data_IF_543764646468
#
_entry.id   IF_543764646468
#
_cell.length_a   1.000
_cell.length_b   1.000
_cell.length_c   1.000
_cell.angle_alpha   90.00
_cell.angle_beta   90.00
_cell.angle_gamma   90.00
#
_symmetry.space_group_name_H-M   'P 1'
#
loop_
_entity.id
_entity.type
_entity.pdbx_description
1 polymer ?
#
# COMPACT_ATOMS: atom_id res chain seq x y z
N UNK A 1 -22.92 7.71 -15.61
CA UNK A 1 -21.62 7.36 -15.23
C UNK A 1 -21.10 7.48 -13.79
N UNK A 2 -20.51 6.36 -13.24
CA UNK A 2 -20.74 6.35 -11.83
C UNK A 2 -19.20 7.56 -11.26
N UNK A 3 -19.29 8.14 -10.55
CA UNK A 3 -17.97 9.29 -10.32
C UNK A 3 -17.13 8.16 -9.79
N UNK A 4 -15.91 8.28 -9.69
CA UNK A 4 -14.98 7.87 -8.33
C UNK A 4 -14.69 8.87 -7.55
N UNK A 5 -15.15 10.06 -7.39
CA UNK A 5 -15.39 10.98 -5.92
C UNK A 5 -16.67 10.20 -5.13
N UNK A 6 -17.76 9.91 -5.42
CA UNK A 6 -18.98 9.52 -5.07
C UNK A 6 -18.53 8.23 -4.73
N UNK A 7 -18.08 7.54 -5.02
CA UNK A 7 -16.94 6.08 -4.45
C UNK A 7 -16.58 6.78 -3.29
N UNK A 8 -15.56 6.90 -3.59
CA UNK A 8 -14.39 7.92 -2.48
C UNK A 8 -15.34 8.29 -1.54
N UNK A 9 -16.22 8.93 -1.40
CA UNK A 9 -16.67 9.66 -0.31
C UNK A 9 -17.50 8.43 0.37
N UNK A 10 -18.64 7.75 -0.17
CA UNK A 10 -19.16 6.89 0.47
C UNK A 10 -18.15 5.83 1.14
N UNK A 11 -17.34 5.37 0.67
CA UNK A 11 -16.32 4.59 1.28
C UNK A 11 -15.58 5.28 2.22
N UNK A 12 -15.33 6.78 2.58
CA UNK A 12 -14.07 7.31 3.23
C UNK A 12 -15.08 7.29 4.73
N UNK A 13 -16.57 7.88 4.69
CA UNK A 13 -17.38 7.53 5.43
C UNK A 13 -17.78 6.65 6.25
N UNK A 14 -17.87 5.50 5.74
CA UNK A 14 -18.08 4.31 6.19
C UNK A 14 -16.84 3.94 6.81
N UNK A 15 -15.88 4.01 6.78
CA UNK A 15 -14.07 3.99 6.93
C UNK A 15 -13.80 4.70 8.18
N UNK A 16 -15.19 5.63 8.59
CA UNK A 16 -14.46 6.75 9.44
C UNK A 16 -14.55 5.99 10.84
N UNK A 17 -13.41 6.27 12.00
CA UNK A 17 -12.88 5.87 13.16
C UNK A 17 -12.91 4.45 13.03
N UNK A 18 -12.58 3.84 12.50
CA UNK A 18 -12.41 2.36 12.28
C UNK A 18 -10.34 1.96 11.84
N UNK A 19 -9.92 0.65 11.78
CA UNK A 19 -8.41 0.70 11.54
C UNK A 19 -8.29 0.61 9.90
N UNK A 20 -9.70 0.38 9.18
CA UNK A 20 -9.32 0.56 8.38
C UNK A 20 -8.90 1.76 6.90
N UNK A 21 -8.56 1.46 6.13
CA UNK A 21 -8.45 2.84 5.33
C UNK A 21 -8.84 2.42 3.93
N UNK A 22 -9.14 3.49 2.98
CA UNK A 22 -9.30 3.45 1.57
C UNK A 22 -7.90 3.86 1.22
N UNK A 23 -7.10 2.64 0.06
CA UNK A 23 -6.14 2.75 -0.56
C UNK A 23 -6.34 3.45 -1.93
N UNK A 24 -7.44 3.15 -3.06
CA UNK A 24 -7.81 3.38 -4.06
C UNK A 24 -9.09 3.20 -4.69
N UNK A 25 -9.48 4.10 -5.23
CA UNK A 25 -10.71 3.78 -6.23
C UNK A 25 -10.56 3.87 -7.60
N UNK A 26 -10.96 2.64 -8.47
CA UNK A 26 -11.04 3.03 -9.69
C UNK A 26 -12.60 2.60 -10.56
N UNK A 27 -12.45 3.76 -11.07
CA UNK A 27 -13.56 3.58 -11.96
C UNK A 27 -13.28 3.14 -13.66
N UNK A 28 -13.58 2.41 -14.18
CA UNK A 28 -13.32 2.12 -15.69
C UNK A 28 -14.38 1.90 -16.54
N UNK A 29 -14.03 2.02 -17.92
CA UNK A 29 -15.04 2.31 -18.88
C UNK A 29 -16.49 1.13 -18.37
N UNK A 30 -17.76 1.13 -18.56
CA UNK A 30 -18.81 0.70 -18.00
C UNK A 30 -18.90 0.31 -16.59
N UNK A 31 -18.82 1.34 -15.86
CA UNK A 31 -18.51 1.20 -14.10
C UNK A 31 -18.65 0.01 -14.09
N UNK A 32 -17.32 -0.60 -14.31
CA UNK A 32 -16.84 -1.30 -13.30
C UNK A 32 -15.48 -0.56 -12.47
N UNK A 33 -16.07 -0.71 -11.16
CA UNK A 33 -15.91 -0.05 -9.97
C UNK A 33 -14.94 -0.96 -9.67
N UNK A 34 -13.80 -0.97 -8.97
CA UNK A 34 -12.50 -1.22 -7.75
C UNK A 34 -12.34 -0.88 -6.55
N UNK A 35 -12.41 -0.79 -5.68
CA UNK A 35 -12.01 -0.34 -4.14
C UNK A 35 -11.47 -1.17 -3.58
N UNK A 36 -10.13 -0.48 -3.07
CA UNK A 36 -9.38 -1.13 -2.83
C UNK A 36 -8.80 -0.82 -1.60
N UNK A 37 -8.71 -1.53 -0.05
CA UNK A 37 -9.10 -0.58 1.14
C UNK A 37 -7.37 -2.02 1.65
N UNK A 38 -7.29 -1.10 2.99
CA UNK A 38 -5.85 -1.71 3.52
C UNK A 38 -6.36 -1.51 5.19
N UNK A 39 -5.60 -2.15 6.33
CA UNK A 39 -6.13 -2.17 7.66
C UNK A 39 -4.41 -1.94 8.62
N UNK A 40 -4.79 -1.59 9.66
CA UNK A 40 -3.71 -1.86 10.27
C UNK A 40 -3.52 -3.08 11.26
N UNK A 41 -4.54 -3.47 11.33
CA UNK A 41 -4.92 -5.15 11.77
C UNK A 41 -5.15 -6.29 10.62
N UNK A 42 -5.34 -6.10 9.36
CA UNK A 42 -5.62 -6.64 8.17
C UNK A 42 -7.53 -6.52 8.17
N UNK A 43 -7.29 -6.86 6.78
CA UNK A 43 -8.86 -7.28 6.62
C UNK A 43 -9.28 -8.50 6.11
N UNK A 44 -10.11 -8.69 6.64
CA UNK A 44 -11.06 -10.07 6.71
C UNK A 44 -12.02 -10.10 5.52
N UNK A 45 -12.58 -10.72 4.75
CA UNK A 45 -13.27 -11.32 3.81
C UNK A 45 -14.80 -10.62 4.59
N UNK A 46 -15.32 -10.81 5.64
CA UNK A 46 -16.39 -10.17 5.99
C UNK A 46 -16.44 -8.51 5.72
N UNK A 47 -15.19 -8.03 6.24
CA UNK A 47 -15.00 -7.04 6.26
C UNK A 47 -15.23 -6.16 4.55
N UNK A 48 -14.50 -7.01 3.80
CA UNK A 48 -15.16 -6.64 2.17
C UNK A 48 -16.43 -6.64 2.01
N UNK A 49 -16.88 -7.77 2.45
CA UNK A 49 -18.35 -7.89 2.48
C UNK A 49 -19.65 -6.55 2.84
N UNK A 50 -18.66 -6.23 4.60
CA UNK A 50 -19.69 -5.25 4.85
C UNK A 50 -19.78 -4.06 4.34
N UNK A 51 -18.49 -3.43 3.78
CA UNK A 51 -18.12 -2.47 3.13
C UNK A 51 -18.55 -2.44 1.15
N UNK A 52 -19.00 -3.28 1.06
CA UNK A 52 -18.90 -3.58 -0.08
C UNK A 52 -20.90 -3.53 -0.41
N UNK A 53 -21.75 -4.12 0.57
CA UNK A 53 -23.04 -3.91 0.75
C UNK A 53 -23.45 -2.44 1.34
N UNK A 54 -22.78 -1.89 2.11
CA UNK A 54 -22.93 -0.02 2.23
C UNK A 54 -22.48 0.79 0.83
N UNK A 55 -21.76 0.49 0.10
CA UNK A 55 -21.19 1.01 -1.04
C UNK A 55 -22.83 0.60 -2.26
N UNK A 56 -23.09 -0.61 -2.38
CA UNK A 56 -23.90 -1.01 -2.92
C UNK A 56 -25.44 -0.34 -2.32
N UNK A 57 -25.83 -0.05 -1.14
CA UNK A 57 -27.03 0.48 -0.65
C UNK A 57 -27.23 2.02 -0.92
N UNK A 58 -26.01 3.10 -1.70
CA UNK A 58 -25.96 4.26 -1.68
C UNK A 58 -26.24 4.49 -3.60
N UNK A 59 -25.83 2.97 -3.98
CA UNK A 59 -26.04 3.04 -5.84
C UNK A 59 -27.41 2.41 -6.04
N UNK A 60 -27.97 3.23 -7.36
CA UNK A 60 -28.86 2.55 -7.99
C UNK A 60 -28.62 1.65 -9.02
N UNK A 61 -29.01 0.60 -9.05
CA UNK A 61 -28.84 -0.53 -10.22
C UNK A 61 -29.66 -0.78 -11.31
N UNK A 62 -30.54 0.45 -11.34
CA UNK A 62 -31.71 0.28 -11.95
C UNK A 62 -31.83 1.66 -12.83
N UNK A 63 -30.86 2.55 -12.61
CA UNK A 63 -30.50 3.88 -12.90
C UNK A 63 -29.43 3.83 -14.10
N UNK A 64 -28.04 3.30 -13.46
CA UNK A 64 -26.86 2.36 -13.72
C UNK A 64 -26.94 1.24 -13.64
N UNK A 65 -26.28 0.22 -14.88
CA UNK A 65 -25.60 -1.06 -14.50
C UNK A 65 -24.53 -0.37 -14.21
N UNK A 66 -23.74 -1.81 -12.92
CA UNK A 66 -22.49 -1.21 -12.62
C UNK A 66 -21.87 -2.57 -11.95
N UNK A 67 -20.33 -2.68 -12.01
CA UNK A 67 -19.89 -3.83 -11.23
C UNK A 67 -19.64 -3.41 -10.43
N UNK A 68 -19.03 -3.99 -8.75
CA UNK A 68 -18.58 -3.44 -8.12
C UNK A 68 -17.82 -4.80 -7.39
N UNK A 69 -16.24 -4.44 -7.42
CA UNK A 69 -15.12 -5.21 -6.47
C UNK A 69 -14.41 -4.44 -5.16
N UNK A 70 -14.62 -5.08 -4.32
CA UNK A 70 -13.81 -4.92 -3.08
C UNK A 70 -13.19 -5.56 -2.90
N UNK A 71 -11.82 -5.13 -2.25
CA UNK A 71 -10.94 -5.95 -1.93
C UNK A 71 -9.72 -5.33 -1.50
N UNK A 72 -8.77 -6.39 -0.62
CA UNK A 72 -7.79 -5.68 0.58
C UNK A 72 -6.77 -5.47 -0.50
N UNK A 73 -5.72 -4.42 -0.04
CA UNK A 73 -4.61 -4.13 -0.69
C UNK A 73 -3.82 -5.63 -0.36
N UNK A 74 -3.22 -6.30 -1.36
CA UNK A 74 -2.28 -7.24 -1.24
C UNK A 74 -0.87 -7.38 -0.51
N UNK A 75 -0.54 -8.16 0.23
CA UNK A 75 0.86 -8.10 0.81
C UNK A 75 2.07 -7.70 -0.09
N UNK A 76 1.61 -8.42 -1.32
CA UNK A 76 3.01 -8.35 -2.08
C UNK A 76 2.93 -7.11 -3.64
N UNK A 77 1.32 -6.00 -3.04
CA UNK A 77 1.28 -5.48 -3.72
C UNK A 77 2.04 -4.33 -3.16
N UNK A 78 2.27 -3.32 -4.64
CA UNK A 78 3.44 -1.64 -4.26
C UNK A 78 1.97 -0.79 -3.13
N UNK A 79 2.80 -0.48 -2.55
CA UNK A 79 2.04 0.87 -1.35
C UNK A 79 2.14 1.79 -1.80
N UNK A 80 0.84 2.17 -2.39
CA UNK A 80 0.07 3.24 -2.70
C UNK A 80 -0.37 4.83 -2.07
N UNK A 81 -0.37 4.52 -0.62
CA UNK A 81 -0.42 6.13 0.16
C UNK A 81 0.18 6.02 1.24
N UNK A 82 0.67 7.40 2.44
CA UNK A 82 1.41 7.10 2.82
C UNK A 82 1.32 6.31 4.25
N UNK A 83 0.37 6.04 4.72
CA UNK A 83 -0.69 5.04 5.83
C UNK A 83 -0.35 3.70 5.75
N UNK A 84 0.36 3.03 4.75
CA UNK A 84 0.86 2.18 4.29
C UNK A 84 2.29 1.87 4.68
N UNK A 85 2.87 3.02 4.07
CA UNK A 85 4.20 3.00 4.92
C UNK A 85 4.22 3.10 6.60
N UNK A 86 3.35 4.33 6.80
CA UNK A 86 3.50 3.99 8.68
C UNK A 86 3.34 2.77 9.20
N UNK A 87 2.22 1.93 8.30
CA UNK A 87 2.17 0.53 9.34
C UNK A 87 3.17 -0.38 8.86
N UNK A 88 4.27 -0.28 7.42
CA UNK A 88 5.34 -1.12 7.29
C UNK A 88 6.59 -1.07 8.00
N UNK A 89 6.65 0.51 9.07
CA UNK A 89 8.11 0.69 9.18
C UNK A 89 8.23 -0.47 10.37
N UNK A 90 9.78 -0.64 10.46
CA UNK A 90 10.40 -2.07 11.10
C UNK A 90 10.19 -3.33 10.28
N UNK A 91 9.49 -3.36 9.09
CA UNK A 91 9.53 -4.50 7.86
C UNK A 91 10.49 -4.37 6.61
N UNK A 92 10.56 -5.69 6.21
CA UNK A 92 11.43 -5.24 5.10
C UNK A 92 10.89 -4.89 3.99
N UNK A 93 11.54 -4.39 3.29
CA UNK A 93 11.06 -3.39 1.96
C UNK A 93 11.67 -3.73 0.48
N UNK A 94 10.90 -3.58 -0.25
CA UNK A 94 11.89 -4.01 -1.57
C UNK A 94 11.13 -2.18 -2.77
N UNK A 95 12.62 -1.37 -2.53
CA UNK A 95 11.90 -0.33 -3.34
C UNK A 95 12.58 -0.63 -4.94
N UNK A 96 12.03 -0.08 -5.58
CA UNK A 96 12.32 0.12 -7.44
C UNK A 96 12.39 1.55 -7.98
N UNK A 97 13.28 2.63 -7.89
CA UNK A 97 13.23 3.86 -8.31
C UNK A 97 12.95 4.21 -9.61
N UNK A 98 12.44 4.67 -10.13
CA UNK A 98 11.97 4.97 -11.72
C UNK A 98 13.45 5.00 -12.66
N UNK A 99 14.49 5.38 -11.97
CA UNK A 99 15.61 5.20 -12.22
C UNK A 99 16.60 3.63 -13.08
N UNK A 100 15.41 2.89 -12.33
CA UNK A 100 15.24 1.37 -12.69
C UNK A 100 16.64 0.74 -11.21
N UNK A 101 16.82 1.55 -10.39
CA UNK A 101 17.64 1.04 -9.27
C UNK A 101 16.66 0.45 -8.14
N UNK A 102 17.49 -1.22 -7.63
CA UNK A 102 16.52 -2.07 -6.54
C UNK A 102 17.09 -1.74 -5.78
N UNK A 103 16.16 -1.48 -4.83
CA UNK A 103 16.88 -1.95 -3.21
C UNK A 103 15.66 -2.11 -1.97
N UNK A 104 16.46 -3.36 -1.12
CA UNK A 104 16.35 -4.19 -0.27
C UNK A 104 16.40 -3.64 1.20
N UNK A 105 15.91 -3.61 2.44
CA UNK A 105 16.22 -2.90 3.58
C UNK A 105 14.81 -3.25 4.71
N UNK A 106 15.24 -2.40 5.71
CA UNK A 106 14.24 -2.17 6.36
C UNK A 106 13.36 -1.04 6.49
N UNK A 107 12.03 -0.66 6.11
CA UNK A 107 11.43 1.04 5.82
C UNK A 107 12.06 1.48 7.93
N UNK A 108 12.54 2.38 8.02
CA UNK A 108 12.86 2.97 9.08
C UNK A 108 11.78 3.94 9.39
N UNK A 109 11.60 4.74 8.54
CA UNK A 109 10.66 5.92 8.82
C UNK A 109 9.95 6.71 7.63
N UNK A 110 8.79 7.26 7.49
CA UNK A 110 8.46 7.93 6.32
C UNK A 110 7.74 9.32 7.08
N UNK A 111 7.56 10.15 6.21
CA UNK A 111 6.71 11.30 6.03
C UNK A 111 5.96 11.62 5.25
N UNK A 112 5.06 12.57 4.87
CA UNK A 112 3.78 12.85 3.77
C UNK A 112 4.77 12.73 2.43
N UNK A 113 5.96 13.00 2.53
CA UNK A 113 6.58 13.39 0.95
C UNK A 113 7.46 12.21 1.01
N UNK A 114 8.28 11.64 1.85
CA UNK A 114 9.33 10.53 1.48
C UNK A 114 9.54 9.76 2.60
N UNK A 115 10.57 8.63 2.47
CA UNK A 115 10.64 7.75 3.24
C UNK A 115 11.81 7.40 3.55
N UNK A 116 12.50 6.38 4.44
CA UNK A 116 13.93 6.03 4.77
C UNK A 116 13.94 4.06 4.85
N UNK A 117 14.77 3.53 3.86
CA UNK A 117 15.24 2.48 4.56
C UNK A 117 16.72 2.41 4.94
N UNK A 118 16.66 1.14 5.57
CA UNK A 118 18.24 0.89 6.61
C UNK A 118 18.48 -1.04 5.55
N UNK A 119 19.76 -0.50 4.35
CA UNK A 119 20.01 -1.44 3.85
C UNK A 119 21.55 -2.18 5.22
N UNK A 120 21.21 -3.15 5.38
CA UNK A 120 22.65 -3.79 5.85
C UNK A 120 23.18 -4.82 4.75
N UNK A 121 24.46 -4.08 5.06
CA UNK A 121 25.77 -4.87 3.80
C UNK A 121 26.39 -5.86 4.72
N UNK A 122 27.02 -6.88 4.41
CA UNK A 122 28.23 -7.52 4.88
C UNK A 122 29.69 -6.88 4.29
N UNK A 123 30.43 -6.51 4.76
CA UNK A 123 31.75 -5.77 4.41
C UNK A 123 32.66 -6.11 4.99
N UNK A 124 34.05 -6.61 4.38
CA UNK A 124 35.17 -6.64 5.38
C UNK A 124 35.76 -5.18 5.16
N UNK A 125 36.17 -5.22 6.82
CA UNK A 125 37.31 -4.23 7.26
C UNK A 125 38.65 -4.66 6.89
N UNK A 126 39.28 -3.63 5.89
CA UNK A 126 40.37 -3.51 5.73
C UNK A 126 41.61 -4.09 6.72
N UNK A 127 42.25 -5.58 6.33
CA UNK A 127 42.73 -6.11 7.22
C UNK A 127 41.91 -7.57 8.14
N UNK A 128 40.58 -7.29 8.10
CA UNK A 128 39.84 -8.43 8.98
C UNK A 128 39.64 -9.52 8.22
N UNK A 129 39.40 -10.47 9.04
CA UNK A 129 39.61 -12.12 8.55
C UNK A 129 37.71 -12.13 8.41
N UNK A 130 36.89 -11.23 9.17
CA UNK A 130 35.41 -11.58 9.45
C UNK A 130 34.80 -10.57 8.47
N UNK A 131 33.45 -10.99 8.12
CA UNK A 131 32.39 -10.07 7.26
C UNK A 131 32.04 -9.23 8.83
N UNK A 132 31.52 -7.94 8.51
CA UNK A 132 30.87 -7.00 9.24
C UNK A 132 29.53 -6.53 9.00
N UNK A 133 28.88 -6.40 9.89
CA UNK A 133 27.08 -5.50 9.23
C UNK A 133 27.23 -4.42 9.42
N UNK A 134 27.47 -3.72 8.24
CA UNK A 134 27.22 -2.07 8.11
C UNK A 134 26.45 -1.60 7.72
N UNK A 135 24.95 -0.81 8.50
CA UNK A 135 23.87 -0.22 7.90
C UNK A 135 23.82 1.14 7.46
N UNK A 136 23.54 1.24 6.37
CA UNK A 136 23.50 1.94 5.31
C UNK A 136 22.11 2.55 5.12
N UNK A 137 21.73 3.86 5.53
CA UNK A 137 20.44 4.58 5.10
C UNK A 137 20.18 5.30 3.99
N UNK A 138 19.04 4.94 3.18
CA UNK A 138 18.94 5.11 2.19
C UNK A 138 17.43 6.37 2.29
N UNK A 139 16.99 7.38 1.81
CA UNK A 139 16.60 8.27 1.89
C UNK A 139 15.80 8.28 0.31
N UNK A 140 14.22 8.67 0.20
CA UNK A 140 13.56 8.31 -1.30
C UNK A 140 12.70 9.22 -1.33
N UNK A 141 12.38 10.03 -2.30
CA UNK A 141 11.20 10.76 -2.33
C UNK A 141 9.83 10.35 -2.69
N UNK A 142 8.63 10.34 -2.77
CA UNK A 142 7.63 8.82 -3.46
C UNK A 142 7.88 9.61 -5.00
N UNK A 143 7.63 10.42 -5.34
CA UNK A 143 7.41 11.13 -6.64
C UNK A 143 9.27 10.00 -7.66
N UNK A 144 10.47 9.82 -6.73
CA UNK A 144 11.01 9.30 -7.53
C UNK A 144 11.38 7.74 -7.73
N UNK A 145 9.89 7.44 -6.84
CA UNK A 145 9.92 5.64 -6.68
C UNK A 145 9.00 5.05 -7.49
N UNK A 146 9.24 3.88 -8.33
CA UNK A 146 8.38 3.58 -9.18
C UNK A 146 7.65 2.09 -8.25
N UNK A 147 8.11 1.51 -7.57
CA UNK A 147 7.12 1.02 -6.49
C UNK A 147 7.97 0.85 -5.23
N UNK A 148 7.19 0.48 -4.23
CA UNK A 148 7.92 0.21 -3.05
C UNK A 148 6.81 -1.36 -2.27
N UNK A 149 7.21 -2.31 -2.23
CA UNK A 149 6.76 -3.45 -2.18
C UNK A 149 6.81 -4.18 -0.90
N UNK A 150 6.16 -4.76 0.51
CA UNK A 150 6.75 -5.71 1.39
C UNK A 150 7.21 -6.53 1.07
N UNK A 151 8.52 -7.23 1.25
CA UNK A 151 8.80 -7.96 1.21
C UNK A 151 9.52 -9.71 1.46
N UNK A 152 8.53 -10.19 1.11
CA UNK A 152 8.28 -11.77 2.34
C UNK A 152 9.18 -12.51 1.69
N UNK A 153 10.57 -12.80 2.88
CA UNK A 153 11.45 -14.26 2.73
C UNK A 153 11.16 -15.61 3.22
N UNK A 154 10.43 -16.66 2.40
CA UNK A 154 10.34 -17.54 2.72
C UNK A 154 11.43 -18.08 3.38
N UNK A 155 11.74 -18.58 4.46
CA UNK A 155 12.75 -19.41 5.09
C UNK A 155 12.77 -20.80 4.64
#
# INVERSE_FOLDING_TARGET
>A
MIEKELIKDITEKYLEGITMFLVDVVVKPGNAIVVEVDSDEGVSIDDCIALSRNIESHLDRDAEDFELEVGSAGITSPLKIPRQYKKNIGNEVEVLTKKGQKLSGVLKSCDDNSFVITVTKMVKPDGGKKKVAVDEDFSFVYQDVKHTKYLIRFK
#
